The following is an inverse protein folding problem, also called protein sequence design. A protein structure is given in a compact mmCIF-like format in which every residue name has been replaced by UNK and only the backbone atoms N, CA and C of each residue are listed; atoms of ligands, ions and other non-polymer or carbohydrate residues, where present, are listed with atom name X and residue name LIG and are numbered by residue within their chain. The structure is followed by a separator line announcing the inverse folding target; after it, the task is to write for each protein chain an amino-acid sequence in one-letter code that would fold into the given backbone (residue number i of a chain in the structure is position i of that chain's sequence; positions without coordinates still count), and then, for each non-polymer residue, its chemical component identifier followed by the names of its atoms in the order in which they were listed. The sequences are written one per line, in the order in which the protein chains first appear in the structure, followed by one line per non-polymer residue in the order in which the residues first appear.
data_IF_240017873865
#
_entry.id   IF_240017873865
#
_cell.length_a   1.000
_cell.length_b   1.000
_cell.length_c   1.000
_cell.angle_alpha   90.00
_cell.angle_beta   90.00
_cell.angle_gamma   90.00
#
_symmetry.space_group_name_H-M   'P 1'
#
loop_
_entity.id
_entity.type
_entity.pdbx_description
1 polymer ?
#
# COMPACT_ATOMS: atom_id res chain seq x y z
N UNK A 1 -1.49 2.39 6.33
CA UNK A 1 -0.25 3.26 5.99
C UNK A 1 -0.20 3.21 3.81
N UNK A 2 0.74 4.39 3.68
CA UNK A 2 0.21 4.53 2.09
C UNK A 2 1.87 4.83 2.20
N UNK A 3 2.69 3.98 1.44
CA UNK A 3 4.42 3.65 1.18
C UNK A 3 4.59 3.09 -0.21
N UNK A 4 5.65 3.18 -0.37
CA UNK A 4 6.35 2.73 -1.45
C UNK A 4 8.00 1.84 -1.37
N UNK A 5 8.27 1.57 -0.27
CA UNK A 5 9.26 0.55 -0.13
C UNK A 5 8.97 -0.17 0.53
N UNK A 6 9.51 -1.65 0.59
CA UNK A 6 9.25 -3.26 1.04
C UNK A 6 9.62 -3.35 2.87
N UNK A 7 10.29 -2.35 3.19
CA UNK A 7 10.51 -2.40 4.83
C UNK A 7 9.45 -1.71 5.21
N UNK A 8 9.22 -0.29 4.66
CA UNK A 8 7.92 0.29 5.59
C UNK A 8 6.61 -0.44 5.46
N UNK A 9 6.34 -1.04 4.23
CA UNK A 9 4.82 -1.94 4.15
C UNK A 9 5.73 -3.10 5.17
N UNK A 10 6.54 -4.13 5.56
CA UNK A 10 7.00 -5.17 6.43
C UNK A 10 6.45 -4.17 7.77
N UNK A 11 7.13 -3.02 8.13
CA UNK A 11 6.70 -2.52 9.56
C UNK A 11 5.22 -2.25 9.48
N UNK A 12 4.34 -1.63 8.64
CA UNK A 12 2.91 -1.30 9.17
C UNK A 12 2.17 -2.78 9.29
N UNK A 13 2.62 -3.59 8.23
CA UNK A 13 1.91 -5.07 8.40
C UNK A 13 2.09 -5.57 10.16
N UNK A 14 3.28 -5.24 10.55
CA UNK A 14 3.45 -5.94 11.93
C UNK A 14 3.28 -4.28 13.30
N UNK A 15 2.68 -3.97 12.54
CA UNK A 15 2.08 -2.43 13.71
C UNK A 15 0.44 -2.69 13.38
N UNK A 16 0.10 -4.04 12.22
CA UNK A 16 -1.57 -4.20 12.49
C UNK A 16 -2.37 -2.91 11.55
N UNK A 17 -1.56 -2.17 10.69
CA UNK A 17 -2.35 -0.99 9.58
C UNK A 17 -2.71 -2.05 8.43
N UNK A 18 -3.66 -1.66 7.82
CA UNK A 18 -3.90 -1.51 6.37
C UNK A 18 -2.23 -1.04 5.59
N UNK A 19 -2.30 -1.53 4.27
CA UNK A 19 -1.46 -1.27 3.53
C UNK A 19 -1.59 -0.67 2.12
N UNK A 20 -1.28 0.38 1.64
CA UNK A 20 -1.31 0.22 0.21
C UNK A 20 0.36 0.89 0.00
N UNK A 21 0.61 -0.23 -1.40
CA UNK A 21 1.81 0.99 -2.38
C UNK A 21 1.30 0.98 -3.25
N UNK A 22 2.78 2.72 -3.38
CA UNK A 22 2.86 3.22 -4.32
C UNK A 22 4.21 3.02 -5.54
N UNK A 23 3.74 2.65 -6.68
CA UNK A 23 5.19 2.10 -7.22
C UNK A 23 6.25 3.44 -7.90
N UNK A 24 6.14 3.98 -7.17
CA UNK A 24 6.90 5.27 -7.67
C UNK A 24 8.36 5.20 -7.18
N UNK A 25 9.45 4.32 -6.35
CA UNK A 25 10.37 3.67 -6.45
C UNK A 25 10.70 2.48 -6.55
N UNK A 26 9.40 1.60 -5.92
CA UNK A 26 9.84 0.40 -6.36
C UNK A 26 8.94 -0.30 -7.38
N UNK A 27 8.77 -1.53 -7.98
CA UNK A 27 8.22 -2.08 -9.07
C UNK A 27 6.98 -3.24 -8.15
N UNK A 28 6.11 -2.76 -8.84
CA UNK A 28 4.71 -4.14 -8.09
C UNK A 28 5.41 -5.01 -7.46
N UNK A 29 5.52 -6.05 -8.37
CA UNK A 29 6.56 -7.27 -7.68
C UNK A 29 7.24 -7.58 -6.62
N UNK A 30 8.13 -6.06 -6.26
CA UNK A 30 8.51 -6.05 -5.09
C UNK A 30 7.89 -5.42 -3.94
N UNK A 31 6.52 -4.95 -4.26
CA UNK A 31 5.50 -4.10 -3.38
C UNK A 31 4.59 -5.08 -3.09
N UNK A 32 4.36 -6.34 -3.64
CA UNK A 32 3.47 -7.34 -3.71
C UNK A 32 2.86 -7.96 -1.78
N UNK A 33 3.25 -7.54 -0.90
CA UNK A 33 3.18 -7.75 0.53
C UNK A 33 1.30 -6.98 1.07
N UNK A 34 1.73 -5.62 0.26
CA UNK A 34 0.69 -4.76 0.50
C UNK A 34 -0.63 -5.44 0.01
N UNK A 35 -1.72 -4.80 1.00
CA UNK A 35 -3.18 -5.37 0.26
C UNK A 35 -3.81 -4.67 -1.48
N UNK A 36 -3.01 -3.32 -1.37
CA UNK A 36 -3.77 -2.68 -2.68
C UNK A 36 -2.00 -2.20 -3.35
N UNK A 37 -1.77 -2.09 -4.50
CA UNK A 37 -0.68 -1.73 -5.25
C UNK A 37 -1.13 -0.78 -6.12
N UNK A 38 -0.67 0.66 -6.58
CA UNK A 38 -1.34 1.54 -7.13
C UNK A 38 -0.32 2.48 -8.27
N UNK A 39 -0.21 2.70 -9.19
CA UNK A 39 1.08 3.54 -10.10
C UNK A 39 1.11 4.87 -8.91
N UNK A 40 0.30 5.55 -8.83
CA UNK A 40 0.23 6.95 -8.54
C UNK A 40 -0.72 6.96 -7.26
N UNK A 41 -1.16 8.25 -6.65
CA UNK A 41 -1.71 8.23 -4.52
C UNK A 41 -3.28 8.78 -5.75
N UNK A 42 -3.05 9.34 -7.05
CA UNK A 42 -4.86 9.81 -7.49
C UNK A 42 -5.06 8.24 -8.19
N UNK A 43 -5.19 7.35 -8.51
CA UNK A 43 -5.98 6.14 -8.27
C UNK A 43 -6.09 5.82 -7.43
N UNK A 44 -6.04 5.98 -6.02
CA UNK A 44 -6.82 5.54 -4.31
C UNK A 44 -7.58 6.28 -4.67
N UNK A 45 -9.23 5.86 -3.98
CA UNK A 45 -10.36 6.32 -4.35
C UNK A 45 -10.78 5.82 -2.09
N UNK A 46 -11.23 7.24 -2.24
CA UNK A 46 -12.19 6.83 -0.40
C UNK A 46 -13.02 5.94 -0.54
N UNK A 47 -13.46 5.16 -1.49
CA UNK A 47 -14.15 3.79 -1.75
C UNK A 47 -13.20 2.43 -1.33
N UNK A 48 -12.20 2.56 -1.85
CA UNK A 48 -11.20 1.82 -2.11
C UNK A 48 -10.65 1.38 -0.31
N UNK A 49 -10.28 2.91 0.42
CA UNK A 49 -10.01 3.16 1.47
C UNK A 49 -11.17 2.49 2.29
N UNK A 50 -12.36 2.62 2.57
CA UNK A 50 -13.86 1.99 3.09
C UNK A 50 -13.45 0.87 3.42
N UNK A 51 -13.13 0.10 1.89
CA UNK A 51 -13.07 -1.41 1.59
C UNK A 51 -11.72 -1.99 2.30
N UNK A 52 -11.23 -1.29 2.65
CA UNK A 52 -9.47 -1.74 2.96
C UNK A 52 -10.06 -1.64 4.71
N UNK A 53 -10.52 -0.81 5.26
CA UNK A 53 -10.56 -0.53 6.73
C UNK A 53 -12.07 -0.96 7.38
N UNK A 54 -12.80 -1.56 6.64
CA UNK A 54 -14.20 -2.29 6.52
C UNK A 54 -14.38 -3.78 7.85
#
# INVERSE_FOLDING_TARGET
MIEDSHWGLEAAKAAGMHTVAITNSYDADQLAIAEKVVTQLSELSIDDLQHLCA
#
